data_IF_831493793943
#
_entry.id   IF_831493793943
#
_cell.length_a   1.000
_cell.length_b   1.000
_cell.length_c   1.000
_cell.angle_alpha   90.00
_cell.angle_beta   90.00
_cell.angle_gamma   90.00
#
_symmetry.space_group_name_H-M   'P 1'
#
loop_
_entity.id
_entity.type
_entity.pdbx_description
1 polymer ?
#
# COMPACT_ATOMS: atom_id res chain seq x y z
N UNK A 1 -3.70 8.85 -2.89
CA UNK A 1 -4.51 6.97 -2.95
C UNK A 1 -4.92 7.03 -4.05
N UNK A 2 -4.99 6.25 -4.90
CA UNK A 2 -5.33 5.65 -6.29
C UNK A 2 -6.61 4.33 -6.34
N UNK A 3 -6.74 4.17 -5.33
CA UNK A 3 -7.53 2.63 -4.82
C UNK A 3 -8.53 2.61 -5.57
N UNK A 4 -9.53 3.55 -6.18
CA UNK A 4 -10.73 3.82 -7.22
C UNK A 4 -10.35 3.32 -8.20
N UNK A 5 -9.20 3.03 -8.69
CA UNK A 5 -8.46 2.44 -9.81
C UNK A 5 -8.63 0.69 -9.95
N UNK A 6 -8.76 0.88 -8.86
CA UNK A 6 -9.05 -1.13 -8.42
C UNK A 6 -10.14 -1.94 -8.99
N UNK A 7 -10.58 -2.70 -9.45
CA UNK A 7 -11.45 -3.66 -10.14
C UNK A 7 -12.12 -4.08 -8.64
N UNK A 8 -13.27 -4.37 -8.71
CA UNK A 8 -14.12 -4.81 -7.46
C UNK A 8 -13.48 -6.39 -7.48
N UNK A 9 -13.01 -7.19 -8.31
CA UNK A 9 -12.65 -8.60 -7.59
C UNK A 9 -11.05 -8.45 -6.90
N UNK A 10 -9.79 -7.60 -7.08
CA UNK A 10 -9.14 -6.93 -6.12
C UNK A 10 -9.31 -6.44 -4.96
N UNK A 11 -9.66 -5.77 -4.53
CA UNK A 11 -10.44 -4.78 -3.70
C UNK A 11 -10.30 -5.65 -2.22
N UNK A 12 -10.63 -6.68 -2.04
CA UNK A 12 -10.81 -7.41 -0.68
C UNK A 12 -9.11 -7.95 -0.31
N UNK A 13 -8.64 -8.30 -1.38
CA UNK A 13 -7.26 -9.09 -1.25
C UNK A 13 -6.11 -7.69 -1.30
N UNK A 14 -6.46 -6.72 -1.61
CA UNK A 14 -5.83 -4.95 -1.26
C UNK A 14 -6.20 -4.87 0.16
N UNK A 15 -7.06 -5.29 0.67
CA UNK A 15 -7.40 -4.74 2.21
C UNK A 15 -6.63 -6.07 2.63
N UNK A 16 -6.46 -7.27 2.80
CA UNK A 16 -5.70 -8.27 3.01
C UNK A 16 -4.43 -8.05 2.93
N UNK A 17 -3.55 -7.73 2.18
CA UNK A 17 -2.17 -7.15 1.97
C UNK A 17 -2.10 -6.13 2.23
N UNK A 18 -3.16 -5.14 2.74
CA UNK A 18 -2.74 -3.94 3.61
C UNK A 18 -2.56 -4.16 5.37
N UNK A 19 -3.15 -4.85 5.46
CA UNK A 19 -3.28 -5.53 6.53
C UNK A 19 -1.68 -6.39 7.21
N UNK A 20 -1.81 -7.07 6.01
CA UNK A 20 -0.25 -7.51 5.93
C UNK A 20 0.66 -7.02 6.42
N UNK A 21 0.76 -6.01 5.52
CA UNK A 21 1.93 -4.83 5.19
C UNK A 21 2.30 -4.00 6.90
N UNK A 22 0.94 -3.27 7.34
CA UNK A 22 1.17 -2.34 8.40
C UNK A 22 1.13 -3.47 9.77
N UNK A 23 1.08 -4.64 9.59
CA UNK A 23 1.73 -5.86 10.84
C UNK A 23 2.94 -6.08 10.30
N UNK A 24 3.67 -6.27 9.79
CA UNK A 24 4.85 -6.13 9.09
C UNK A 24 5.62 -5.11 9.46
N UNK A 25 4.74 -3.80 9.12
CA UNK A 25 5.60 -2.35 9.75
C UNK A 25 5.39 -1.90 11.23
N UNK A 26 4.60 -2.80 12.10
CA UNK A 26 4.41 -2.36 13.00
C UNK A 26 3.81 -1.09 13.91
N UNK A 27 2.64 -0.80 12.86
CA UNK A 27 1.91 0.27 13.21
C UNK A 27 0.63 0.28 14.24
N UNK A 28 0.90 0.89 15.33
CA UNK A 28 0.40 0.96 16.25
C UNK A 28 -1.21 0.53 16.24
N UNK A 29 -1.87 -0.13 16.56
CA UNK A 29 -3.10 -0.76 16.77
C UNK A 29 -4.47 0.60 16.02
N UNK A 30 -4.34 1.13 16.61
CA UNK A 30 -5.09 2.92 16.11
C UNK A 30 -5.07 3.16 14.80
N UNK A 31 -3.57 3.10 14.39
CA UNK A 31 -3.45 4.19 13.39
C UNK A 31 -3.56 3.14 11.87
N UNK A 32 -3.30 1.60 12.19
CA UNK A 32 -3.60 0.71 11.22
C UNK A 32 -4.98 0.60 10.93
N UNK A 33 -6.24 1.05 12.32
CA UNK A 33 -7.89 1.11 11.85
C UNK A 33 -8.43 1.70 10.61
N UNK A 34 -7.72 3.22 11.37
CA UNK A 34 -8.04 3.99 10.61
C UNK A 34 -7.30 4.66 9.19
N UNK A 35 -5.92 4.02 8.86
CA UNK A 35 -5.57 3.88 7.39
C UNK A 35 -6.32 2.55 6.23
N UNK A 36 -7.17 1.21 7.34
CA UNK A 36 -7.47 0.50 6.82
C UNK A 36 -9.45 1.07 6.28
N UNK A 37 -9.39 2.01 7.39
CA UNK A 37 -10.85 2.60 6.87
C UNK A 37 -10.90 3.69 5.96
N UNK A 38 -9.70 4.34 5.62
CA UNK A 38 -9.88 4.81 4.44
C UNK A 38 -9.77 4.15 3.26
N UNK A 39 -8.84 3.16 3.53
CA UNK A 39 -8.78 2.25 2.31
C UNK A 39 -10.30 1.36 2.01
N UNK A 40 -10.68 1.27 2.92
CA UNK A 40 -12.48 0.81 2.50
C UNK A 40 -13.35 1.87 1.94
N UNK A 41 -13.30 3.26 2.36
CA UNK A 41 -14.06 4.19 2.00
C UNK A 41 -13.25 4.75 0.46
N UNK A 42 -11.95 4.62 -0.10
CA UNK A 42 -11.49 4.72 -1.08
C UNK A 42 -11.91 3.82 -2.06
N UNK A 43 -11.88 2.39 -1.36
CA UNK A 43 -12.20 1.37 -2.75
C UNK A 43 -13.69 1.17 -2.86
N UNK A 44 -14.52 2.22 -2.00
CA UNK A 44 -16.22 2.25 -2.24
C UNK A 44 -16.61 0.98 -1.51
N UNK A 45 -15.66 0.27 -0.77
CA UNK A 45 -16.48 -1.03 0.00
C UNK A 45 -16.78 -0.94 1.54
N UNK A 46 -17.69 -1.47 2.24
CA UNK A 46 -18.02 -1.61 3.70
C UNK A 46 -16.47 -1.26 4.19
N UNK A 47 -16.59 -0.70 5.29
CA UNK A 47 -15.53 -0.57 6.50
C UNK A 47 -15.66 -1.29 7.07
N UNK A 48 -14.69 -2.83 6.72
CA UNK A 48 -14.81 -3.78 7.29
C UNK A 48 -12.98 -4.29 7.71
N UNK A 49 -12.56 -4.13 8.54
CA UNK A 49 -11.39 -4.96 8.97
C UNK A 49 -11.27 -6.14 8.61
N UNK A 50 -10.13 -6.42 7.75
CA UNK A 50 -10.05 -7.90 8.09
C UNK A 50 -9.16 -8.29 9.32
N UNK A 51 -10.39 -9.55 10.16
CA UNK A 51 -9.76 -10.00 11.21
C UNK A 51 -9.16 -11.30 10.69
N UNK A 52 -9.73 -12.49 10.09
CA UNK A 52 -9.28 -13.81 10.00
C UNK A 52 -7.57 -14.18 9.49
N UNK A 53 -6.78 -14.91 9.89
CA UNK A 53 -5.55 -15.12 9.64
C UNK A 53 -5.29 -14.76 8.22
N UNK A 54 -4.63 -14.05 7.46
CA UNK A 54 -3.78 -13.70 5.99
C UNK A 54 -3.22 -14.78 5.72
N UNK A 55 -3.42 -15.37 4.90
CA UNK A 55 -2.37 -15.66 3.99
C UNK A 55 -2.01 -15.26 2.90
N UNK A 56 -0.74 -14.41 3.06
CA UNK A 56 -0.18 -13.57 2.48
C UNK A 56 0.01 -14.66 1.06
N UNK A 57 0.49 -15.51 0.87
CA UNK A 57 0.82 -16.37 -0.68
C UNK A 57 -0.78 -16.54 -1.45
N UNK A 58 -1.64 -16.58 -1.35
CA UNK A 58 -2.55 -16.93 -1.25
C UNK A 58 -3.07 -15.50 -2.04
N UNK A 59 -3.25 -14.96 -1.22
CA UNK A 59 -3.57 -13.07 -1.65
C UNK A 59 -2.80 -12.56 -2.70
N UNK A 60 -1.36 -12.75 -2.80
CA UNK A 60 -0.29 -12.38 -3.79
C UNK A 60 -0.68 -13.26 -5.20
N UNK A 61 -1.08 -14.07 -4.92
CA UNK A 61 -1.24 -15.09 -6.41
C UNK A 61 -2.46 -14.77 -6.58
N UNK A 62 -3.74 -14.51 -6.15
CA UNK A 62 -4.38 -14.20 -6.43
C UNK A 62 -4.50 -12.67 -7.03
N UNK A 63 -3.90 -11.93 -6.45
CA UNK A 63 -3.79 -10.17 -6.92
C UNK A 63 -2.97 -10.95 -8.43
N UNK A 64 -2.31 -11.22 -8.55
CA UNK A 64 -1.13 -11.37 -9.51
C UNK A 64 -2.08 -11.74 -10.73
N UNK A 65 -2.98 -12.81 -10.50
CA UNK A 65 -3.85 -13.20 -11.84
C UNK A 65 -4.82 -12.18 -11.99
N UNK A 66 -5.83 -11.31 -11.22
CA UNK A 66 -6.86 -10.58 -11.37
C UNK A 66 -6.39 -9.25 -11.59
N UNK A 67 -5.20 -8.94 -11.27
CA UNK A 67 -5.20 -7.35 -11.96
C UNK A 67 -4.13 -7.25 -12.80
N UNK A 68 -4.63 -6.14 -13.92
CA UNK A 68 -3.66 -6.04 -14.96
C UNK A 68 -2.11 -5.24 -14.49
N UNK A 69 -1.17 -4.58 -15.05
CA UNK A 69 -0.12 -3.72 -15.02
C UNK A 69 -0.12 -2.64 -14.25
N UNK A 70 -1.62 -1.75 -14.80
CA UNK A 70 -2.14 -0.45 -13.97
C UNK A 70 -2.19 -0.61 -12.26
N UNK A 71 -3.26 -1.52 -12.22
CA UNK A 71 -3.85 -2.10 -11.02
C UNK A 71 -2.42 -2.86 -10.07
N UNK A 72 -1.63 -3.73 -10.46
CA UNK A 72 -0.39 -3.65 -10.08
C UNK A 72 0.73 -2.61 -9.65
N UNK A 73 1.06 -2.08 -10.51
CA UNK A 73 1.56 -0.34 -9.58
C UNK A 73 0.35 0.38 -8.87
N UNK A 74 -0.62 0.16 -8.77
CA UNK A 74 -1.07 1.27 -7.92
C UNK A 74 -0.92 0.50 -6.32
N UNK A 75 -1.33 -1.16 -6.64
CA UNK A 75 -0.95 -1.53 -5.41
C UNK A 75 0.19 -1.62 -4.57
N UNK A 76 1.67 -1.43 -5.73
CA UNK A 76 3.04 -1.24 -4.97
C UNK A 76 3.08 0.00 -4.72
N UNK A 77 2.51 1.20 -5.41
CA UNK A 77 2.54 2.79 -4.85
C UNK A 77 1.45 3.01 -3.25
N UNK A 78 0.76 2.08 -2.83
CA UNK A 78 0.02 2.39 -2.15
C UNK A 78 0.62 1.50 -1.20
N UNK A 79 0.92 0.03 -1.06
CA UNK A 79 1.96 -0.29 0.17
C UNK A 79 3.02 0.73 0.17
N UNK A 80 3.66 0.67 -0.51
CA UNK A 80 4.84 1.84 -0.15
C UNK A 80 4.29 3.36 0.38
N UNK A 81 3.42 3.65 0.33
CA UNK A 81 3.17 4.40 0.64
C UNK A 81 2.63 4.57 2.26
N UNK A 82 2.04 3.24 2.63
CA UNK A 82 1.94 2.52 3.81
C UNK A 82 3.26 2.19 4.85
N UNK A 83 3.93 1.62 4.11
CA UNK A 83 5.07 0.96 4.95
C UNK A 83 5.86 2.14 4.91
N UNK A 84 6.45 3.12 4.11
CA UNK A 84 7.53 3.87 4.31
C UNK A 84 7.15 5.36 4.50
N UNK A 85 6.88 5.60 5.44
CA UNK A 85 6.22 7.17 5.71
C UNK A 85 7.07 7.81 5.95
N UNK A 86 8.21 7.14 6.51
CA UNK A 86 9.33 7.92 7.19
C UNK A 86 10.45 8.54 6.49
N UNK A 87 10.40 7.29 5.57
CA UNK A 87 11.63 6.81 4.55
C UNK A 87 12.77 6.40 5.25
N UNK A 88 12.70 5.71 6.04
CA UNK A 88 13.96 4.46 6.33
C UNK A 88 13.09 2.88 6.33
N UNK A 89 13.81 2.04 5.77
CA UNK A 89 13.59 0.20 5.68
C UNK A 89 14.60 -0.34 6.22
N UNK A 90 13.15 -0.66 7.12
CA UNK A 90 14.16 -2.01 8.27
C UNK A 90 14.26 -3.39 6.95
N UNK A 91 14.79 -4.11 7.54
CA UNK A 91 15.21 -5.47 6.95
C UNK A 91 13.29 -6.00 6.55
N UNK A 92 12.89 -6.37 7.44
CA UNK A 92 11.23 -6.88 7.47
C UNK A 92 10.37 -6.07 6.34
N UNK A 93 10.66 -4.45 6.31
CA UNK A 93 9.83 -4.03 4.67
C UNK A 93 10.36 -4.17 3.41
N UNK A 94 11.88 -4.58 3.61
CA UNK A 94 12.72 -4.42 2.43
C UNK A 94 11.61 -5.89 1.66
N UNK A 95 11.96 -7.03 2.54
CA UNK A 95 11.57 -8.47 2.58
C UNK A 95 10.24 -8.03 1.80
N UNK A 96 9.20 -7.65 2.52
CA UNK A 96 8.00 -7.61 1.80
C UNK A 96 8.07 -6.83 0.27
N UNK A 97 8.56 -5.97 0.29
CA UNK A 97 8.42 -5.15 -0.62
C UNK A 97 8.82 -6.01 -2.05
N UNK A 98 10.05 -6.47 -1.72
CA UNK A 98 10.71 -7.57 -2.70
C UNK A 98 9.84 -8.67 -3.21
N UNK A 99 9.23 -9.24 -1.93
CA UNK A 99 8.07 -9.98 -2.56
C UNK A 99 7.05 -9.70 -2.83
N UNK A 100 6.22 -8.74 -3.08
CA UNK A 100 5.58 -8.26 -3.98
C UNK A 100 5.77 -7.41 -5.64
N UNK A 101 6.85 -7.15 -5.55
CA UNK A 101 7.55 -7.10 -6.71
C UNK A 101 7.67 -8.14 -7.81
N UNK A 102 8.53 -9.07 -6.99
CA UNK A 102 8.83 -9.95 -7.73
C UNK A 102 7.54 -10.87 -8.18
N UNK A 103 6.57 -11.06 -7.13
CA UNK A 103 5.16 -11.98 -7.85
C UNK A 103 4.22 -11.38 -8.66
N UNK A 104 4.17 -9.64 -8.94
CA UNK A 104 3.62 -8.79 -9.67
C UNK A 104 4.50 -8.39 -11.11
N UNK A 105 6.12 -9.35 -11.42
CA UNK A 105 7.10 -8.81 -12.21
C UNK A 105 6.91 -7.33 -12.62
N UNK A 106 7.15 -6.64 -11.15
CA UNK A 106 7.55 -5.34 -11.70
C UNK A 106 9.27 -4.80 -11.24
N UNK A 107 9.46 -4.48 -12.46
CA UNK A 107 11.14 -3.87 -12.28
C UNK A 107 11.67 -3.35 -11.49
N UNK A 108 13.13 -3.25 -10.61
CA UNK A 108 13.59 -2.51 -9.93
C UNK A 108 13.66 -1.16 -10.15
N UNK A 109 13.52 -1.10 -11.41
CA UNK A 109 13.72 0.23 -12.27
C UNK A 109 12.39 0.63 -12.13
N UNK A 110 11.11 0.22 -12.53
CA UNK A 110 9.99 0.90 -12.18
C UNK A 110 9.76 0.82 -11.11
N UNK A 111 10.21 0.05 -9.42
CA UNK A 111 10.10 0.38 -8.60
C UNK A 111 10.70 2.22 -7.59
N UNK A 112 12.33 1.78 -8.15
CA UNK A 112 12.83 3.26 -7.91
C UNK A 112 12.05 4.50 -8.45
N UNK A 113 11.74 4.70 -9.55
CA UNK A 113 10.72 5.30 -9.85
C UNK A 113 9.60 6.02 -9.41
N UNK A 114 8.30 4.86 -9.04
CA UNK A 114 7.53 4.55 -7.80
C UNK A 114 8.01 5.53 -6.94
N UNK A 115 8.99 4.73 -6.04
CA UNK A 115 9.90 5.44 -4.86
C UNK A 115 10.25 7.17 -5.08
N UNK A 116 10.56 7.53 -6.07
CA UNK A 116 10.99 8.66 -6.33
C UNK A 116 10.03 9.52 -6.30
N UNK A 117 8.89 9.22 -6.97
CA UNK A 117 7.62 10.13 -7.24
C UNK A 117 6.99 10.16 -5.87
N UNK A 118 6.93 8.74 -4.91
CA UNK A 118 6.00 9.19 -3.63
C UNK A 118 6.94 10.43 -2.84
N UNK A 119 8.60 9.93 -2.62
CA UNK A 119 8.97 10.77 -1.68
C UNK A 119 9.19 12.68 -2.29
N UNK A 120 9.11 12.74 -3.62
CA UNK A 120 8.97 13.79 -4.25
C UNK A 120 7.53 14.59 -3.56
N UNK A 121 6.21 13.41 -3.92
CA UNK A 121 5.05 13.55 -3.39
C UNK A 121 4.83 13.86 -1.91
N UNK A 122 5.32 13.18 -1.52
CA UNK A 122 5.51 13.34 0.58
C UNK A 122 6.43 14.93 0.54
N UNK A 123 7.11 14.95 0.28
CA UNK A 123 7.96 16.75 0.59
C UNK A 123 6.69 17.93 -0.06
N UNK A 124 6.44 17.60 -1.01
CA UNK A 124 5.26 18.77 -1.98
C UNK A 124 4.40 18.70 -0.64
N UNK A 125 3.49 17.55 -0.33
CA UNK A 125 2.64 17.95 0.41
C UNK A 125 2.92 18.65 2.05
N UNK A 126 3.86 18.01 2.77
CA UNK A 126 4.67 18.50 3.66
C UNK A 126 4.98 19.97 3.72
N UNK A 127 5.43 20.27 2.61
CA UNK A 127 5.11 22.49 1.92
C UNK A 127 3.90 23.08 2.09
N UNK A 128 2.80 22.01 1.36
CA UNK A 128 1.61 22.74 1.09
C UNK A 128 0.97 22.37 2.77
N UNK A 129 1.01 21.77 3.67
CA UNK A 129 0.19 21.69 5.12
C UNK A 129 1.15 22.44 5.56
N UNK A 130 2.62 23.26 5.59
CA UNK A 130 3.00 24.01 6.30
C UNK A 130 2.53 25.27 5.81
N UNK A 131 2.66 25.56 4.57
CA UNK A 131 1.86 27.02 4.06
C UNK A 131 0.04 26.79 4.74
N UNK A 132 -0.73 25.88 4.50
CA UNK A 132 -1.90 25.93 4.58
C UNK A 132 -2.38 26.62 5.91
N UNK A 133 -1.28 25.46 7.18
CA UNK A 133 -2.16 25.47 8.40
C UNK A 133 -0.92 26.13 9.04
N UNK A 134 0.40 27.05 8.87
CA UNK A 134 1.10 27.44 9.59
C UNK A 134 1.49 26.87 10.72
N UNK A 135 1.96 25.49 10.49
CA UNK A 135 2.60 24.65 11.53
C UNK A 135 4.54 24.88 10.85
#
# INVERSE_FOLDING_TARGET
>A
MFLNYLKDESKENFLKLSMAAANANRIIEEEEKQMVLAYCKELGVKEIIPSEKIDIDKVLSELKEKTNKEEKKVIVFEILGLMYSDGEYDEVERNFIDNLINEFEITNEELNRIEELLNQYSELYKKIVLEIFNK
#
